data_IF_236864938686
#
_entry.id   IF_236864938686
#
_cell.length_a   1.000
_cell.length_b   1.000
_cell.length_c   1.000
_cell.angle_alpha   90.00
_cell.angle_beta   90.00
_cell.angle_gamma   90.00
#
_symmetry.space_group_name_H-M   'P 1'
#
loop_
_entity.id
_entity.type
_entity.pdbx_description
1 polymer ?
#
# COMPACT_ATOMS: atom_id res chain seq x y z
N UNK A 1 -51.92 46.42 20.78
CA UNK A 1 -50.70 46.10 20.13
C UNK A 1 -50.34 44.87 20.39
N UNK A 2 -50.61 43.90 19.64
CA UNK A 2 -49.71 42.61 19.84
C UNK A 2 -48.67 42.46 19.19
N UNK A 3 -47.05 42.58 20.26
CA UNK A 3 -45.82 42.58 19.55
C UNK A 3 -45.73 41.25 19.43
N UNK A 4 -45.33 40.64 18.44
CA UNK A 4 -44.70 39.35 17.76
C UNK A 4 -43.14 39.16 17.94
N UNK A 5 -42.76 38.23 18.60
CA UNK A 5 -41.31 38.26 18.94
C UNK A 5 -41.11 36.46 17.96
N UNK A 6 -40.11 37.06 16.31
CA UNK A 6 -39.34 36.15 15.94
C UNK A 6 -37.82 36.03 16.73
N UNK A 7 -37.60 34.85 17.39
CA UNK A 7 -36.46 34.07 17.67
C UNK A 7 -35.87 33.80 16.34
N UNK A 8 -34.78 34.07 15.33
CA UNK A 8 -33.99 33.46 14.62
C UNK A 8 -32.59 32.53 15.27
N UNK A 9 -33.15 31.38 15.19
CA UNK A 9 -31.66 30.76 15.52
C UNK A 9 -30.84 30.55 13.90
N UNK A 10 -30.31 30.73 13.71
CA UNK A 10 -29.01 30.65 13.08
C UNK A 10 -27.80 29.29 13.21
N UNK A 11 -27.89 28.33 13.26
CA UNK A 11 -26.74 27.37 12.69
C UNK A 11 -25.93 27.21 12.02
N UNK A 12 -24.62 27.16 12.19
CA UNK A 12 -23.99 26.95 11.38
C UNK A 12 -23.93 25.09 10.44
N UNK A 13 -23.84 25.38 9.23
CA UNK A 13 -23.85 23.71 8.84
C UNK A 13 -22.41 23.17 9.09
N UNK A 14 -22.69 22.05 9.74
CA UNK A 14 -21.75 21.27 10.00
C UNK A 14 -20.80 21.22 8.89
N UNK A 15 -19.50 21.06 9.40
CA UNK A 15 -18.28 21.10 8.53
C UNK A 15 -17.54 19.54 8.82
N UNK A 16 -17.13 18.90 7.69
CA UNK A 16 -16.93 17.72 7.93
C UNK A 16 -15.30 18.04 7.37
N UNK A 17 -14.12 17.10 7.23
CA UNK A 17 -13.19 17.20 7.40
C UNK A 17 -12.61 15.91 6.67
N UNK A 18 -12.23 15.70 5.76
CA UNK A 18 -11.77 13.98 5.54
C UNK A 18 -9.91 14.61 4.85
N UNK A 19 -9.14 14.06 4.83
CA UNK A 19 -7.58 13.62 4.81
C UNK A 19 -7.68 12.39 3.92
N UNK A 20 -6.73 12.46 2.80
CA UNK A 20 -6.77 11.26 1.80
C UNK A 20 -5.57 11.58 0.86
N UNK A 21 -4.47 10.31 1.40
CA UNK A 21 -2.97 10.55 0.44
C UNK A 21 -3.66 8.67 -0.45
N UNK A 22 -3.13 9.15 -2.03
CA UNK A 22 -3.02 8.59 -3.34
C UNK A 22 -2.05 8.48 -4.05
N UNK A 23 -1.74 7.70 -4.65
CA UNK A 23 -0.28 7.65 -5.67
C UNK A 23 -0.98 8.40 -6.78
N UNK A 24 0.33 8.98 -7.31
CA UNK A 24 -0.09 10.40 -8.27
C UNK A 24 -0.72 9.55 -9.61
N UNK A 25 -0.57 7.88 -9.90
CA UNK A 25 -1.45 7.88 -11.35
C UNK A 25 -2.88 7.11 -10.58
N UNK A 26 -3.34 7.28 -9.46
CA UNK A 26 -4.14 6.87 -9.22
C UNK A 26 -5.24 7.73 -9.02
N UNK A 27 -6.85 7.32 -9.01
CA UNK A 27 -7.91 8.43 -9.03
C UNK A 27 -8.64 8.11 -8.00
N UNK A 28 -9.13 8.99 -7.40
CA UNK A 28 -9.86 9.18 -6.07
C UNK A 28 -10.94 10.01 -6.64
N UNK A 29 -12.21 9.50 -6.18
CA UNK A 29 -13.78 9.97 -6.44
C UNK A 29 -14.52 11.29 -5.10
N UNK A 30 -14.19 12.16 -5.60
CA UNK A 30 -15.19 12.94 -3.91
C UNK A 30 -15.88 13.95 -4.59
N UNK A 31 -17.20 14.11 -4.40
CA UNK A 31 -18.68 14.54 -4.36
C UNK A 31 -18.97 14.11 -6.52
N UNK A 32 -18.61 12.99 -6.85
CA UNK A 32 -19.02 12.49 -7.79
C UNK A 32 -17.54 13.27 -8.77
N UNK A 33 -16.54 13.91 -8.78
CA UNK A 33 -15.84 14.06 -9.32
C UNK A 33 -14.10 13.09 -9.44
N UNK A 34 -13.86 13.20 -10.30
CA UNK A 34 -12.45 12.53 -10.56
C UNK A 34 -11.19 13.48 -9.61
N UNK A 35 -10.60 13.02 -9.20
CA UNK A 35 -9.25 13.13 -8.49
C UNK A 35 -8.19 12.86 -8.68
N UNK A 36 -7.23 13.57 -9.26
CA UNK A 36 -5.84 13.04 -9.46
C UNK A 36 -4.28 13.71 -8.93
N UNK A 37 -4.62 14.72 -8.58
CA UNK A 37 -3.98 16.18 -8.27
C UNK A 37 -4.10 16.45 -6.39
N UNK A 38 -3.10 16.55 -6.00
CA UNK A 38 -3.14 17.03 -4.49
C UNK A 38 -3.67 18.91 -4.62
N UNK A 39 -4.52 18.84 -3.53
CA UNK A 39 -5.12 19.84 -3.93
C UNK A 39 -6.22 19.58 -2.44
N UNK A 40 -6.85 21.03 -2.12
CA UNK A 40 -7.62 20.99 -0.82
C UNK A 40 -9.17 21.38 -1.96
N UNK A 41 -10.07 20.23 -1.83
CA UNK A 41 -11.75 20.47 -2.71
C UNK A 41 -12.60 20.43 -1.45
N UNK A 42 -13.77 20.98 -1.97
CA UNK A 42 -15.19 21.31 -1.02
C UNK A 42 -15.88 20.73 -1.75
N UNK A 43 -16.76 19.72 -1.57
CA UNK A 43 -17.99 19.21 -2.03
C UNK A 43 -19.52 19.05 -0.80
N UNK A 44 -20.54 19.63 -1.36
CA UNK A 44 -21.68 19.56 -0.43
C UNK A 44 -22.95 18.88 -0.69
N UNK A 45 -22.79 18.50 0.80
CA UNK A 45 -23.80 17.28 0.77
C UNK A 45 -25.02 18.09 1.23
N UNK A 46 -26.19 17.44 0.15
CA UNK A 46 -27.74 17.97 1.03
C UNK A 46 -28.52 17.86 1.71
N UNK A 47 -28.61 17.75 3.01
CA UNK A 47 -29.46 18.03 4.01
C UNK A 47 -31.10 17.37 3.34
N UNK A 48 -31.84 16.56 3.57
CA UNK A 48 -33.34 16.83 3.53
C UNK A 48 -33.94 17.43 4.64
N UNK A 49 -33.53 18.05 5.22
CA UNK A 49 -34.16 19.42 5.99
C UNK A 49 -33.55 20.60 5.62
N UNK A 50 -33.15 20.77 4.82
CA UNK A 50 -32.39 21.93 4.08
C UNK A 50 -31.46 23.04 4.48
N UNK A 51 -30.45 21.94 5.26
CA UNK A 51 -29.20 22.16 5.78
C UNK A 51 -27.88 21.80 5.36
N UNK A 52 -27.86 22.26 4.50
CA UNK A 52 -26.18 21.80 3.40
C UNK A 52 -25.26 21.82 3.83
N UNK A 53 -24.62 20.52 4.46
CA UNK A 53 -22.97 20.37 4.84
C UNK A 53 -22.17 20.74 4.06
N UNK A 54 -20.91 21.11 4.18
CA UNK A 54 -19.73 21.53 3.55
C UNK A 54 -18.81 20.38 4.02
N UNK A 55 -18.24 19.51 3.40
CA UNK A 55 -17.22 18.56 3.10
C UNK A 55 -15.99 19.12 2.55
N UNK A 56 -15.02 19.49 3.29
CA UNK A 56 -13.31 19.76 2.97
C UNK A 56 -12.78 18.19 3.01
N UNK A 57 -12.07 17.79 1.68
CA UNK A 57 -11.08 17.21 1.84
C UNK A 57 -9.81 17.42 1.10
N UNK A 58 -8.73 17.01 2.34
CA UNK A 58 -7.30 17.15 1.54
C UNK A 58 -6.66 16.32 1.09
N UNK A 59 -6.55 16.56 -0.62
CA UNK A 59 -5.84 15.14 -1.03
C UNK A 59 -4.09 15.40 -1.27
N UNK A 60 -3.81 13.93 -1.18
CA UNK A 60 -1.98 14.55 -1.11
C UNK A 60 -2.00 13.19 -2.12
N UNK A 61 -1.52 13.69 -3.66
CA UNK A 61 -0.89 12.65 -4.46
C UNK A 61 0.98 12.45 -4.48
N UNK A 62 1.14 11.40 -4.11
CA UNK A 62 2.14 11.12 -3.93
C UNK A 62 2.86 9.99 -4.88
N UNK A 63 4.58 10.07 -5.21
CA UNK A 63 4.95 9.24 -5.74
C UNK A 63 5.13 8.05 -4.87
N UNK A 64 4.23 6.59 -5.31
CA UNK A 64 3.99 5.52 -4.74
C UNK A 64 5.53 4.86 -5.09
N UNK A 65 6.07 5.15 -6.47
CA UNK A 65 7.18 4.79 -7.58
C UNK A 65 8.38 3.59 -6.35
N UNK A 66 7.86 2.71 -5.86
CA UNK A 66 9.58 2.34 -5.04
C UNK A 66 10.60 2.13 -5.97
N UNK A 67 11.95 2.57 -6.26
CA UNK A 67 12.91 1.75 -6.70
C UNK A 67 13.49 0.38 -5.67
N UNK A 68 12.87 -0.32 -6.11
CA UNK A 68 13.12 -1.41 -5.52
C UNK A 68 14.54 -2.32 -6.13
N UNK A 69 15.44 -2.42 -5.59
CA UNK A 69 16.66 -3.46 -5.99
C UNK A 69 16.42 -4.24 -5.23
N UNK A 70 16.17 -5.50 -5.85
CA UNK A 70 15.37 -6.27 -5.81
C UNK A 70 16.51 -8.08 -5.57
N UNK A 71 17.42 -8.51 -5.40
CA UNK A 71 18.39 -9.81 -5.51
C UNK A 71 17.52 -10.58 -5.97
N UNK A 72 18.20 -10.99 -7.23
CA UNK A 72 17.73 -12.36 -8.15
C UNK A 72 18.64 -13.46 -7.53
N UNK A 73 19.31 -13.78 -6.85
CA UNK A 73 20.24 -15.11 -6.19
C UNK A 73 20.29 -15.27 -4.73
N UNK A 74 19.82 -16.55 -4.57
CA UNK A 74 19.82 -16.40 -3.45
C UNK A 74 20.84 -17.99 -3.08
N UNK A 75 21.56 -17.64 -2.31
CA UNK A 75 22.50 -18.56 -1.99
C UNK A 75 22.40 -19.36 -0.61
N UNK A 76 21.98 -19.98 0.30
CA UNK A 76 22.07 -20.51 1.95
C UNK A 76 22.88 -21.16 1.90
N UNK A 77 24.02 -20.58 2.25
CA UNK A 77 25.23 -21.27 2.62
C UNK A 77 26.02 -21.54 3.86
N UNK A 78 25.46 -20.06 4.82
CA UNK A 78 25.97 -19.92 5.75
C UNK A 78 27.54 -19.11 5.95
N UNK A 79 27.65 -18.13 4.47
CA UNK A 79 28.71 -17.88 4.08
C UNK A 79 28.62 -16.01 4.67
N UNK A 80 27.29 -15.42 4.70
CA UNK A 80 26.75 -14.40 5.06
C UNK A 80 26.70 -13.59 3.88
N UNK A 81 26.65 -14.47 2.57
CA UNK A 81 26.20 -13.36 1.55
C UNK A 81 25.17 -14.51 0.64
N UNK A 82 24.64 -13.54 0.66
CA UNK A 82 23.21 -13.98 -0.13
C UNK A 82 22.03 -15.35 0.50
N UNK A 83 22.69 -15.69 2.23
CA UNK A 83 22.32 -16.69 2.68
C UNK A 83 20.41 -16.53 3.13
N UNK A 84 20.18 -15.01 2.78
CA UNK A 84 18.81 -14.86 2.39
C UNK A 84 18.57 -13.97 1.51
N UNK A 85 16.98 -13.80 1.06
CA UNK A 85 16.55 -12.92 0.09
C UNK A 85 16.83 -11.76 0.34
N UNK A 86 17.41 -11.12 -0.46
CA UNK A 86 17.72 -9.13 -0.09
C UNK A 86 16.50 -8.35 -0.85
N UNK A 87 15.93 -7.35 -0.12
CA UNK A 87 15.19 -6.40 -1.23
C UNK A 87 15.91 -4.93 -0.07
N UNK A 88 16.68 -4.60 -0.95
CA UNK A 88 17.52 -3.15 -0.73
C UNK A 88 16.53 -2.34 -0.59
N UNK A 89 16.74 -1.50 0.84
CA UNK A 89 15.64 -0.80 1.72
C UNK A 89 14.45 -1.22 2.21
N UNK A 90 14.84 -2.18 3.24
CA UNK A 90 13.66 -2.85 4.13
C UNK A 90 12.58 -1.99 4.30
N UNK A 91 12.69 -0.52 5.32
CA UNK A 91 11.77 0.31 5.37
C UNK A 91 10.77 0.96 3.99
N UNK A 92 11.13 0.46 3.14
CA UNK A 92 9.83 0.97 1.74
C UNK A 92 9.38 -0.19 1.88
N UNK A 93 9.42 -1.59 1.99
CA UNK A 93 8.31 -2.44 1.98
C UNK A 93 7.77 -3.11 3.02
N UNK A 94 7.95 -2.08 3.93
CA UNK A 94 7.05 -2.54 5.94
C UNK A 94 5.54 -2.02 5.19
N UNK A 95 5.06 -3.13 5.42
CA UNK A 95 3.25 -3.21 5.35
C UNK A 95 3.40 -3.59 3.82
N UNK A 96 3.90 -4.01 3.04
CA UNK A 96 3.48 -4.51 2.26
C UNK A 96 3.71 -6.22 1.79
N UNK A 97 2.88 -6.48 1.10
CA UNK A 97 2.67 -7.78 1.17
C UNK A 97 3.68 -8.57 0.01
N UNK A 98 4.31 -9.26 0.63
CA UNK A 98 5.58 -10.57 -0.15
C UNK A 98 5.11 -11.71 0.21
N UNK A 99 4.99 -12.56 -1.49
CA UNK A 99 4.95 -14.02 -1.52
C UNK A 99 5.96 -14.21 -2.75
N UNK A 100 5.92 -15.29 -2.36
CA UNK A 100 7.09 -16.53 -3.10
C UNK A 100 6.58 -17.64 -3.73
N UNK A 101 6.53 -17.84 -4.62
CA UNK A 101 5.96 -19.02 -5.34
C UNK A 101 6.91 -19.50 -5.93
N UNK A 102 6.74 -21.33 -6.22
CA UNK A 102 7.31 -22.27 -6.85
C UNK A 102 7.13 -22.52 -8.08
N UNK A 103 8.08 -23.18 -9.23
CA UNK A 103 7.59 -22.95 -10.43
C UNK A 103 6.08 -23.41 -10.93
N UNK A 104 5.30 -23.90 -9.86
CA UNK A 104 4.17 -23.95 -10.17
C UNK A 104 2.86 -23.49 -9.53
N UNK A 105 3.15 -22.52 -9.13
CA UNK A 105 2.75 -21.21 -8.66
C UNK A 105 2.22 -21.36 -7.03
N UNK A 106 2.91 -22.15 -6.53
CA UNK A 106 2.04 -22.66 -5.01
C UNK A 106 3.06 -21.41 -4.27
N UNK A 107 2.84 -21.29 -3.63
CA UNK A 107 2.86 -20.05 -2.84
C UNK A 107 4.22 -21.40 -1.31
N UNK A 108 5.38 -20.98 -1.20
CA UNK A 108 6.13 -21.40 0.02
C UNK A 108 6.70 -20.27 0.65
N UNK A 109 6.46 -18.80 0.51
CA UNK A 109 6.59 -17.76 1.84
C UNK A 109 5.32 -16.50 1.33
N UNK A 110 5.28 -16.16 2.56
CA UNK A 110 4.12 -15.24 2.71
C UNK A 110 4.96 -14.57 3.86
N UNK A 111 4.86 -13.03 3.44
CA UNK A 111 5.11 -11.48 4.79
C UNK A 111 4.28 -10.87 4.77
N UNK A 112 3.90 -10.03 5.68
CA UNK A 112 3.22 -8.51 5.20
C UNK A 112 4.72 -7.48 6.08
N UNK A 113 5.37 -7.85 6.84
CA UNK A 113 6.75 -7.64 7.69
C UNK A 113 8.06 -8.08 7.20
N UNK A 114 8.25 -8.32 5.88
CA UNK A 114 9.26 -9.19 5.43
C UNK A 114 10.63 -8.19 5.64
N UNK A 115 11.47 -8.78 6.27
CA UNK A 115 12.94 -8.17 6.85
C UNK A 115 14.12 -8.91 6.40
N UNK A 116 13.85 -9.16 5.15
CA UNK A 116 15.14 -9.77 3.98
C UNK A 116 15.59 -10.88 4.98
N UNK A 117 14.73 -11.79 5.51
CA UNK A 117 14.90 -13.13 6.38
C UNK A 117 14.47 -14.43 5.84
N UNK A 118 14.23 -14.54 4.84
CA UNK A 118 14.06 -16.05 3.77
C UNK A 118 14.84 -16.70 3.55
N UNK A 119 15.36 -17.40 3.81
CA UNK A 119 16.39 -18.17 3.27
C UNK A 119 16.47 -19.52 2.51
N UNK A 120 15.18 -19.50 1.92
CA UNK A 120 14.89 -20.34 0.59
C UNK A 120 14.49 -21.77 1.50
N UNK A 121 13.44 -21.60 2.23
CA UNK A 121 12.86 -22.43 3.09
C UNK A 121 10.87 -22.71 2.99
N UNK A 122 10.31 -23.77 3.42
CA UNK A 122 8.91 -23.82 3.83
C UNK A 122 8.81 -24.51 4.74
N UNK A 123 8.28 -24.05 6.05
CA UNK A 123 7.95 -24.54 7.43
C UNK A 123 8.87 -25.31 7.65
N UNK A 124 10.52 -24.44 7.76
CA UNK A 124 11.37 -24.80 8.32
C UNK A 124 12.18 -25.91 7.61
N UNK A 125 11.82 -26.63 6.51
CA UNK A 125 12.34 -27.58 5.14
C UNK A 125 12.83 -26.49 4.31
N UNK A 126 14.40 -27.03 3.75
CA UNK A 126 15.12 -26.45 2.54
C UNK A 126 14.41 -26.82 1.45
N UNK A 127 13.68 -25.69 0.39
CA UNK A 127 14.01 -25.96 -1.08
C UNK A 127 14.49 -26.49 -1.75
N UNK A 128 14.57 -26.90 -2.81
CA UNK A 128 15.21 -27.60 -3.92
C UNK A 128 16.21 -26.44 -4.39
N UNK A 129 17.07 -26.26 -5.02
CA UNK A 129 17.37 -25.75 -6.23
C UNK A 129 16.65 -25.09 -7.29
N UNK A 130 16.29 -24.32 -7.67
CA UNK A 130 15.75 -23.50 -8.71
C UNK A 130 15.51 -22.33 -8.65
N UNK A 131 14.50 -22.01 -9.84
CA UNK A 131 13.73 -20.93 -9.73
C UNK A 131 12.27 -20.48 -9.00
N UNK A 132 12.23 -19.74 -8.28
CA UNK A 132 11.28 -19.12 -7.57
C UNK A 132 10.77 -17.92 -8.18
N UNK A 133 9.26 -17.31 -7.96
CA UNK A 133 9.29 -16.32 -8.70
C UNK A 133 8.51 -15.64 -7.13
N UNK A 134 8.37 -14.39 -7.40
CA UNK A 134 8.32 -13.36 -6.11
C UNK A 134 7.26 -12.06 -6.49
N UNK A 135 6.09 -12.08 -6.15
CA UNK A 135 5.39 -10.81 -5.87
C UNK A 135 5.22 -9.95 -4.51
N UNK A 136 5.63 -8.81 -4.73
CA UNK A 136 5.83 -7.76 -3.58
C UNK A 136 4.54 -6.70 -4.28
N UNK A 137 3.38 -6.70 -3.30
CA UNK A 137 2.63 -5.43 -3.12
C UNK A 137 2.62 -4.64 -2.59
N UNK A 138 2.99 -3.35 -2.92
CA UNK A 138 2.60 -2.21 -1.96
C UNK A 138 1.87 -0.44 -2.61
N UNK A 139 1.01 -0.44 -1.38
CA UNK A 139 0.11 1.03 -2.30
C UNK A 139 -0.42 0.81 -3.14
N UNK A 140 -1.16 -0.73 -3.71
CA UNK A 140 -1.50 -0.94 -4.80
C UNK A 140 -1.04 -1.31 -5.99
N UNK A 141 0.66 -1.06 -6.21
CA UNK A 141 1.45 -1.65 -6.64
C UNK A 141 1.94 -2.84 -6.81
N UNK A 142 2.60 -3.59 -7.59
CA UNK A 142 2.63 -4.86 -7.70
C UNK A 142 4.29 -4.80 -8.33
N UNK A 143 5.20 -5.44 -7.85
CA UNK A 143 6.50 -6.01 -8.21
C UNK A 143 6.55 -7.76 -8.36
N UNK A 144 7.22 -7.78 -9.38
CA UNK A 144 7.43 -9.41 -9.78
C UNK A 144 8.75 -9.81 -10.01
N UNK A 145 9.11 -10.96 -9.96
CA UNK A 145 10.17 -11.80 -10.68
C UNK A 145 10.88 -12.74 -10.63
N UNK A 146 12.04 -13.08 -10.63
CA UNK A 146 12.24 -14.21 -10.19
C UNK A 146 13.85 -14.59 -8.99
N UNK A 147 14.07 -15.74 -8.07
CA UNK A 147 15.19 -15.61 -7.62
C UNK A 147 15.41 -17.26 -7.82
N UNK A 148 16.90 -17.19 -8.02
CA UNK A 148 17.40 -18.06 -8.41
C UNK A 148 17.99 -18.76 -7.31
N UNK A 149 17.41 -19.88 -6.24
CA UNK A 149 18.19 -20.49 -5.31
C UNK A 149 19.11 -21.62 -5.56
N UNK A 150 20.17 -21.19 -5.20
CA UNK A 150 21.32 -22.14 -5.58
C UNK A 150 22.01 -22.69 -3.89
N UNK A 151 21.85 -23.93 -3.32
CA UNK A 151 22.91 -24.71 -2.64
C UNK A 151 23.88 -25.14 -2.85
N UNK A 152 25.11 -24.63 -3.02
CA UNK A 152 26.34 -25.30 -3.20
C UNK A 152 26.80 -26.32 -2.35
N UNK A 153 26.33 -27.42 -2.34
CA UNK A 153 26.81 -28.82 -1.14
C UNK A 153 28.33 -28.96 -1.23
N UNK A 154 28.64 -28.45 0.18
CA UNK A 154 30.33 -28.37 0.51
C UNK A 154 30.74 -30.13 0.54
#
# INVERSE_FOLDING_TARGET
>A
DSTVYLSLFVTEPPFGYEAKTICIDSLFIFGGNELTESGIYLDTIQSPDGCDSIVRLELSAIDCSLDLQISNILTPNDDGKNDTWKVNDPPQIMGCQVKIFNRWGEVVYESTDYNNDWGGTKNGEELPDGVYFYSITCMGMEYTGSINLLRFKK
#
